data_IF_973158362594
#
_entry.id   IF_973158362594
#
_cell.length_a   1.000
_cell.length_b   1.000
_cell.length_c   1.000
_cell.angle_alpha   90.00
_cell.angle_beta   90.00
_cell.angle_gamma   90.00
#
_symmetry.space_group_name_H-M   'P 1'
#
loop_
_entity.id
_entity.type
_entity.pdbx_description
1 polymer ?
#
# COMPACT_ATOMS: atom_id res chain seq x y z
N UNK A 1 -12.97 4.44 -18.08
CA UNK A 1 -11.66 4.93 -18.03
C UNK A 1 -11.05 5.09 -16.73
N UNK A 2 -9.40 4.59 -16.92
CA UNK A 2 -8.79 3.87 -15.87
C UNK A 2 -7.29 5.19 -16.20
N UNK A 3 -7.50 6.06 -16.95
CA UNK A 3 -6.12 6.81 -17.24
C UNK A 3 -5.92 7.82 -17.03
N UNK A 4 -6.84 8.50 -16.32
CA UNK A 4 -6.78 9.66 -15.66
C UNK A 4 -5.81 9.91 -14.55
N UNK A 5 -6.27 9.06 -13.58
CA UNK A 5 -4.92 8.83 -11.64
C UNK A 5 -3.90 8.59 -12.17
N UNK A 6 -3.67 7.88 -13.18
CA UNK A 6 -2.33 7.45 -13.27
C UNK A 6 -1.05 8.07 -14.01
N UNK A 7 -2.25 9.09 -15.09
CA UNK A 7 -1.35 10.16 -15.66
C UNK A 7 -1.11 11.50 -14.44
N UNK A 8 -2.12 11.60 -13.99
CA UNK A 8 -2.32 13.15 -12.56
C UNK A 8 -0.81 12.11 -11.65
N UNK A 9 -1.11 11.37 -11.33
CA UNK A 9 0.12 10.84 -10.13
C UNK A 9 1.31 11.32 -10.79
N UNK A 10 1.67 10.48 -11.96
CA UNK A 10 2.93 10.52 -12.71
C UNK A 10 3.16 12.19 -13.15
N UNK A 11 2.40 13.12 -13.53
CA UNK A 11 2.58 14.41 -13.37
C UNK A 11 3.01 15.36 -11.83
N UNK A 12 2.17 14.71 -11.07
CA UNK A 12 2.58 15.42 -9.38
C UNK A 12 4.19 14.76 -9.15
N UNK A 13 4.63 13.90 -9.47
CA UNK A 13 6.09 12.69 -9.35
C UNK A 13 6.81 13.36 -10.30
N UNK A 14 7.46 15.11 -9.02
CA UNK A 14 8.65 15.47 -9.52
C UNK A 14 9.77 14.59 -10.00
N UNK A 15 9.83 14.45 -11.60
CA UNK A 15 11.52 13.98 -12.15
C UNK A 15 12.23 13.16 -10.93
N UNK A 16 12.22 11.45 -11.00
CA UNK A 16 12.89 11.21 -9.98
C UNK A 16 13.06 9.34 -10.66
N UNK A 17 14.24 9.16 -11.03
CA UNK A 17 14.81 7.49 -11.40
C UNK A 17 14.20 6.48 -10.91
N UNK A 18 13.76 7.01 -9.07
CA UNK A 18 13.00 6.12 -8.19
C UNK A 18 11.42 5.96 -8.49
N UNK A 19 10.99 6.88 -9.16
CA UNK A 19 9.68 6.59 -9.34
C UNK A 19 9.38 5.67 -10.67
N UNK A 20 10.09 5.97 -11.40
CA UNK A 20 10.39 4.83 -12.61
C UNK A 20 10.02 3.57 -12.45
N UNK A 21 11.17 3.41 -11.34
CA UNK A 21 12.00 1.87 -11.41
C UNK A 21 10.99 1.21 -10.38
N UNK A 22 10.16 2.00 -9.46
CA UNK A 22 8.86 1.25 -8.63
C UNK A 22 7.72 1.39 -9.30
N UNK A 23 7.41 1.81 -10.61
CA UNK A 23 6.44 1.81 -11.39
C UNK A 23 6.48 0.94 -12.16
N UNK A 24 7.57 0.66 -13.18
CA UNK A 24 8.07 -0.89 -13.98
C UNK A 24 8.15 -1.92 -12.64
N UNK A 25 8.44 -2.36 -11.50
CA UNK A 25 8.65 -2.81 -10.64
C UNK A 25 7.35 -3.56 -10.87
N UNK A 26 5.99 -2.16 -10.44
CA UNK A 26 4.75 -3.03 -10.13
C UNK A 26 4.09 -3.66 -11.53
N UNK A 27 4.50 -2.47 -12.43
CA UNK A 27 4.22 -3.20 -13.83
C UNK A 27 4.45 -4.71 -14.10
N UNK A 28 5.77 -4.91 -13.91
CA UNK A 28 6.22 -6.14 -14.54
C UNK A 28 6.02 -7.40 -13.24
N UNK A 29 5.95 -6.89 -11.59
CA UNK A 29 5.28 -7.98 -10.99
C UNK A 29 3.88 -8.11 -10.70
N UNK A 30 2.84 -7.22 -10.96
CA UNK A 30 1.71 -7.31 -10.46
C UNK A 30 0.16 -7.06 -11.73
N UNK A 31 0.64 -6.33 -12.94
CA UNK A 31 -0.21 -5.60 -13.71
C UNK A 31 -0.21 -5.83 -15.09
N UNK A 32 1.40 -6.62 -15.66
CA UNK A 32 1.72 -6.93 -16.86
C UNK A 32 1.06 -8.34 -17.60
N UNK A 33 1.05 -8.59 -17.93
CA UNK A 33 0.78 -10.25 -19.34
C UNK A 33 1.46 -11.14 -18.30
N UNK A 34 2.87 -10.72 -17.87
CA UNK A 34 3.24 -11.72 -17.54
C UNK A 34 4.00 -12.06 -16.16
N UNK A 35 2.86 -10.98 -15.65
CA UNK A 35 3.40 -10.43 -14.01
C UNK A 35 3.26 -11.79 -13.55
N UNK A 36 4.50 -12.03 -12.41
CA UNK A 36 4.56 -12.46 -10.95
C UNK A 36 3.24 -13.55 -10.49
N UNK A 37 2.58 -11.97 -10.35
CA UNK A 37 1.43 -11.98 -9.35
C UNK A 37 0.76 -11.59 -10.13
N UNK A 38 -0.45 -12.35 -11.33
CA UNK A 38 -1.06 -11.09 -12.31
C UNK A 38 -2.20 -10.88 -11.44
N UNK A 39 -3.08 -9.81 -11.99
CA UNK A 39 -4.32 -9.08 -11.73
C UNK A 39 -5.45 -10.61 -10.86
N UNK A 40 -5.37 -11.63 -11.80
CA UNK A 40 -6.83 -12.52 -11.25
C UNK A 40 -6.43 -13.08 -9.86
N UNK A 41 -5.14 -13.04 -9.60
CA UNK A 41 -4.90 -13.21 -8.27
C UNK A 41 -5.38 -12.67 -6.78
N UNK A 42 -4.79 -10.96 -7.48
CA UNK A 42 -5.31 -10.17 -6.22
C UNK A 42 -6.34 -8.55 -6.39
N UNK A 43 -6.76 -8.58 -7.64
CA UNK A 43 -7.63 -7.63 -7.92
C UNK A 43 -8.74 -8.32 -8.22
N UNK A 44 -10.28 -8.11 -7.45
CA UNK A 44 -11.23 -8.42 -7.55
C UNK A 44 -11.87 -7.13 -8.05
N UNK A 45 -13.03 -7.78 -9.23
CA UNK A 45 -14.00 -6.62 -9.68
C UNK A 45 -14.69 -5.71 -8.18
N UNK A 46 -14.53 -4.60 -8.92
CA UNK A 46 -15.28 -3.58 -7.72
C UNK A 46 -16.30 -3.89 -6.95
N UNK A 47 -16.58 -4.55 -6.17
CA UNK A 47 -17.57 -4.53 -5.51
C UNK A 47 -18.38 -3.59 -4.34
N UNK A 48 -19.76 -3.56 -4.49
CA UNK A 48 -20.49 -2.23 -4.02
C UNK A 48 -20.58 -2.30 -2.26
N UNK A 49 -19.88 -3.42 -1.48
CA UNK A 49 -19.36 -3.47 -0.22
C UNK A 49 -17.97 -2.41 0.09
N UNK A 50 -18.78 -2.03 0.88
CA UNK A 50 -17.04 -0.84 1.54
C UNK A 50 -16.20 -2.00 1.81
N UNK A 51 -14.97 -2.44 0.75
CA UNK A 51 -13.67 -2.64 1.92
C UNK A 51 -12.87 -1.86 2.77
N UNK A 52 -13.03 -2.00 4.08
CA UNK A 52 -12.21 -1.74 5.12
C UNK A 52 -11.04 -2.44 4.83
N UNK A 53 -9.94 -1.49 4.95
CA UNK A 53 -8.39 -2.18 5.75
C UNK A 53 -8.63 -2.26 7.10
N UNK A 54 -10.02 -2.13 8.09
CA UNK A 54 -9.82 -1.57 9.62
C UNK A 54 -9.50 -3.14 9.74
N UNK A 55 -9.56 -4.53 9.41
CA UNK A 55 -8.76 -5.16 9.79
C UNK A 55 -7.44 -5.72 9.81
N UNK A 56 -6.84 -5.05 8.73
CA UNK A 56 -5.36 -5.19 8.54
C UNK A 56 -4.59 -3.82 9.50
N UNK A 57 -5.39 -2.82 9.35
CA UNK A 57 -4.75 -1.48 10.03
C UNK A 57 -5.08 -1.70 11.83
N UNK A 58 -6.04 -2.53 12.02
CA UNK A 58 -5.97 -3.03 13.67
C UNK A 58 -5.11 -4.09 13.99
N UNK A 59 -4.67 -4.98 13.06
CA UNK A 59 -3.91 -5.86 13.03
C UNK A 59 -1.96 -5.05 13.43
N UNK A 60 -1.84 -4.24 12.29
CA UNK A 60 -0.55 -3.61 12.71
C UNK A 60 -0.86 -2.63 13.55
N UNK A 61 -1.64 -2.09 13.90
CA UNK A 61 -1.93 -1.01 15.19
C UNK A 61 -1.92 -1.87 16.71
N UNK A 62 -2.74 -2.66 16.83
CA UNK A 62 -2.30 -4.00 17.93
C UNK A 62 -0.96 -3.88 18.31
N UNK A 63 -0.26 -5.00 16.83
CA UNK A 63 1.21 -5.42 17.00
C UNK A 63 1.79 -4.01 17.57
N UNK A 64 2.30 -3.05 17.30
CA UNK A 64 2.98 -1.69 17.28
C UNK A 64 2.60 -1.35 18.28
N UNK A 65 1.41 -1.50 19.35
CA UNK A 65 0.94 -1.09 20.87
C UNK A 65 1.88 -1.79 21.75
N UNK A 66 2.33 -3.23 21.14
CA UNK A 66 2.98 -4.19 21.86
C UNK A 66 4.84 -3.81 22.50
N UNK A 67 5.29 -2.61 21.14
CA UNK A 67 6.53 -2.60 21.65
C UNK A 67 7.04 -0.97 21.41
N UNK A 68 5.69 -0.13 21.19
CA UNK A 68 5.42 1.35 21.70
C UNK A 68 5.00 1.79 22.88
N UNK A 69 4.26 1.04 23.80
CA UNK A 69 3.80 1.85 25.14
C UNK A 69 5.26 2.24 25.86
N UNK A 70 4.63 3.16 26.32
CA UNK A 70 5.68 4.24 27.00
C UNK A 70 6.23 3.30 28.41
N UNK A 71 7.29 3.10 28.56
CA UNK A 71 8.05 2.35 30.07
C UNK A 71 7.45 3.29 30.98
N UNK A 72 7.24 2.48 31.98
CA UNK A 72 6.98 2.78 33.21
C UNK A 72 7.81 3.62 33.65
N UNK A 73 7.34 4.74 33.95
CA UNK A 73 8.52 5.64 34.78
C UNK A 73 8.43 5.20 35.70
N UNK A 74 9.89 5.06 36.44
CA UNK A 74 10.63 4.72 37.75
C UNK A 74 9.91 6.05 38.45
N UNK A 75 8.88 5.81 38.98
CA UNK A 75 8.22 6.89 40.31
C UNK A 75 9.69 6.59 41.23
N UNK A 76 10.57 7.62 41.52
CA UNK A 76 11.57 7.68 42.07
C UNK A 76 10.85 9.39 43.16
N UNK A 77 10.19 8.29 43.65
CA UNK A 77 10.93 9.57 45.39
C UNK A 77 10.02 9.20 46.23
#
# INVERSE_FOLDING_TARGET
MVDDGWLALMAEASSGVKFSKFSDYVLDTYVGDKAKFPPELWSRAPHSDPRTTNSAEGFHRHFNSQFTGSHPNEDGD
#
